data_IF_736899107264
#
_entry.id   IF_736899107264
#
_cell.length_a   1.000
_cell.length_b   1.000
_cell.length_c   1.000
_cell.angle_alpha   90.00
_cell.angle_beta   90.00
_cell.angle_gamma   90.00
#
_symmetry.space_group_name_H-M   'P 1'
#
loop_
_entity.id
_entity.type
_entity.pdbx_description
1 polymer ?
#
# COMPACT_ATOMS: atom_id res chain seq x y z
N UNK A 1 26.91 -19.27 -22.29
CA UNK A 1 25.76 -17.99 -23.32
C UNK A 1 24.43 -18.02 -22.34
N UNK A 2 24.77 -16.86 -21.55
CA UNK A 2 23.50 -16.20 -21.07
C UNK A 2 22.58 -17.13 -19.87
N UNK A 3 23.03 -16.99 -18.68
CA UNK A 3 21.93 -17.53 -17.39
C UNK A 3 21.34 -15.65 -17.50
N UNK A 4 19.90 -16.39 -17.62
CA UNK A 4 19.24 -15.37 -17.66
C UNK A 4 17.71 -16.03 -16.72
N UNK A 5 17.75 -16.08 -15.45
CA UNK A 5 16.81 -16.16 -14.27
C UNK A 5 16.01 -14.45 -14.38
N UNK A 6 14.92 -14.88 -15.04
CA UNK A 6 14.30 -13.78 -15.66
C UNK A 6 13.62 -13.77 -14.37
N UNK A 7 14.14 -12.55 -13.32
CA UNK A 7 13.56 -11.76 -12.57
C UNK A 7 12.08 -11.30 -13.11
N UNK A 8 10.82 -11.70 -12.98
CA UNK A 8 9.88 -11.40 -12.59
C UNK A 8 9.97 -9.84 -11.79
N UNK A 9 10.01 -9.31 -12.46
CA UNK A 9 9.59 -8.52 -10.96
C UNK A 9 7.94 -8.13 -11.27
N UNK A 10 7.09 -8.41 -10.42
CA UNK A 10 6.17 -8.40 -10.66
C UNK A 10 5.56 -6.45 -10.94
N UNK A 11 4.96 -6.66 -12.31
CA UNK A 11 4.84 -5.27 -12.68
C UNK A 11 3.66 -4.70 -12.16
N UNK A 12 4.25 -3.81 -10.40
CA UNK A 12 3.65 -3.45 -9.75
C UNK A 12 2.29 -2.64 -10.23
N UNK A 13 0.96 -2.61 -10.57
CA UNK A 13 -0.27 -1.95 -10.70
C UNK A 13 -0.28 -0.78 -9.63
N UNK A 14 0.19 0.51 -9.70
CA UNK A 14 -0.11 1.74 -8.95
C UNK A 14 -1.58 1.80 -9.39
N UNK A 15 -2.50 1.79 -8.40
CA UNK A 15 -3.71 2.41 -8.55
C UNK A 15 -3.86 3.80 -8.00
N UNK A 16 -4.13 4.88 -8.79
CA UNK A 16 -4.64 6.42 -8.19
C UNK A 16 -5.96 6.01 -7.44
N UNK A 17 -5.83 6.68 -6.22
CA UNK A 17 -6.59 7.02 -5.25
C UNK A 17 -7.19 8.56 -4.70
N UNK A 18 -8.72 8.99 -5.02
CA UNK A 18 -8.27 10.11 -4.75
C UNK A 18 -9.46 10.17 -3.40
N UNK A 19 -8.61 11.46 -2.49
CA UNK A 19 -8.81 10.95 -1.23
C UNK A 19 -9.11 12.32 -1.18
N UNK A 20 -10.36 13.12 -0.15
CA UNK A 20 -10.40 14.54 0.52
C UNK A 20 -9.10 14.38 0.81
N UNK A 21 -9.52 16.20 1.21
CA UNK A 21 -8.25 16.77 1.89
C UNK A 21 -7.69 16.71 3.34
N UNK A 22 -9.20 15.93 3.98
CA UNK A 22 -8.89 15.94 5.46
C UNK A 22 -8.57 14.52 5.63
N UNK A 23 -8.82 13.35 5.01
CA UNK A 23 -8.16 11.81 4.81
C UNK A 23 -6.79 12.36 4.53
N UNK A 24 -6.72 12.88 3.56
CA UNK A 24 -5.01 13.51 3.30
C UNK A 24 -3.95 13.77 4.10
N UNK A 25 -4.63 14.63 5.00
CA UNK A 25 -3.53 15.08 6.03
C UNK A 25 -3.70 14.09 7.18
N UNK A 26 -4.49 13.55 7.54
CA UNK A 26 -4.17 12.65 8.33
C UNK A 26 -3.49 11.58 7.73
N UNK A 27 -3.48 10.88 6.66
CA UNK A 27 -2.72 10.06 6.14
C UNK A 27 -1.46 10.69 6.08
N UNK A 28 -1.07 12.16 5.67
CA UNK A 28 0.41 12.33 5.99
C UNK A 28 0.79 12.41 7.31
N UNK A 29 0.10 12.98 8.29
CA UNK A 29 0.42 13.06 9.94
C UNK A 29 0.98 11.57 10.21
N UNK A 30 -0.09 10.62 9.84
CA UNK A 30 0.19 9.20 10.26
C UNK A 30 1.86 8.42 9.52
N UNK A 31 1.33 8.75 8.17
CA UNK A 31 3.11 8.52 7.62
C UNK A 31 4.34 8.83 7.89
N UNK A 32 4.17 10.31 8.72
CA UNK A 32 5.23 11.11 8.99
C UNK A 32 5.62 10.52 10.63
N UNK A 33 4.57 10.02 11.05
CA UNK A 33 4.71 9.67 12.81
C UNK A 33 5.42 7.94 12.33
N UNK A 34 4.50 7.20 11.46
CA UNK A 34 5.28 5.85 11.53
C UNK A 34 6.55 6.03 10.76
N UNK A 35 7.04 7.30 9.85
CA UNK A 35 8.22 7.45 9.15
C UNK A 35 8.23 7.13 7.93
N UNK A 36 7.54 6.60 7.51
CA UNK A 36 6.99 5.99 6.07
C UNK A 36 6.70 7.20 4.97
N UNK A 37 6.51 6.67 3.49
CA UNK A 37 6.00 7.10 2.50
C UNK A 37 4.49 7.18 2.82
N UNK A 38 3.52 8.14 2.73
CA UNK A 38 2.55 8.17 2.40
C UNK A 38 1.51 7.23 1.32
N UNK A 39 2.37 7.17 0.24
CA UNK A 39 1.68 5.67 -0.46
C UNK A 39 2.02 4.19 0.23
N UNK A 40 3.57 4.05 1.35
CA UNK A 40 3.23 2.85 2.32
C UNK A 40 2.53 2.80 2.79
N UNK A 41 2.55 3.97 3.75
CA UNK A 41 1.32 4.06 4.39
C UNK A 41 -0.11 4.04 4.01
N UNK A 42 -0.58 4.19 3.09
CA UNK A 42 -1.96 3.94 2.68
C UNK A 42 -2.21 2.41 1.81
N UNK A 43 -1.01 1.97 1.69
CA UNK A 43 -0.44 0.07 1.27
C UNK A 43 -1.24 -0.64 2.55
N UNK A 44 -0.52 0.09 3.38
CA UNK A 44 -0.43 -1.15 5.31
C UNK A 44 -1.97 -0.61 5.45
N UNK A 45 -2.54 0.24 5.23
CA UNK A 45 -3.83 0.59 5.77
C UNK A 45 -4.87 -0.27 5.08
N UNK A 46 -4.70 -0.32 3.59
CA UNK A 46 -5.41 -0.96 2.79
C UNK A 46 -5.18 -2.42 3.29
N UNK A 47 -3.99 -2.86 3.36
CA UNK A 47 -3.76 -4.07 3.09
C UNK A 47 -4.30 -4.93 4.77
N UNK A 48 -4.37 -3.87 5.60
CA UNK A 48 -5.34 -4.48 7.20
C UNK A 48 -6.51 -4.48 6.52
N UNK A 49 -6.92 -3.42 5.75
CA UNK A 49 -8.67 -3.79 6.06
C UNK A 49 -8.96 -4.84 5.40
N UNK A 50 -8.22 -5.36 4.49
CA UNK A 50 -8.51 -6.46 3.48
C UNK A 50 -8.30 -7.58 4.67
N UNK A 51 -7.02 -7.66 4.93
CA UNK A 51 -6.63 -9.01 5.84
C UNK A 51 -7.78 -8.80 7.03
N UNK A 52 -8.12 -8.26 7.46
CA UNK A 52 -9.43 -8.17 8.86
C UNK A 52 -10.99 -8.65 7.95
N UNK A 53 -11.07 -7.97 6.87
CA UNK A 53 -12.53 -8.88 6.02
C UNK A 53 -12.82 -10.26 5.28
N UNK A 54 -11.11 -10.79 5.59
CA UNK A 54 -11.09 -12.57 5.27
C UNK A 54 -11.05 -13.39 6.61
N UNK A 55 -10.80 -12.79 7.62
CA UNK A 55 -10.86 -13.52 8.64
C UNK A 55 -12.25 -13.59 9.42
N UNK A 56 -13.21 -12.04 9.49
CA UNK A 56 -14.24 -12.66 9.91
C UNK A 56 -15.22 -13.50 8.77
N UNK A 57 -14.84 -14.25 7.94
CA UNK A 57 -15.68 -15.02 6.55
C UNK A 57 -15.36 -16.32 6.70
N UNK A 58 -14.35 -16.51 8.06
CA UNK A 58 -14.37 -18.25 8.08
C UNK A 58 -14.79 -18.75 9.36
#
# INVERSE_FOLDING_TARGET
MEDKSKNFLPVGRYVNIFLDMTTYEQLKLQAANERRTIAKEARHIIEQYFESDEKDKQ
#
